data_IF_317565427286
#
_entry.id   IF_317565427286
#
_cell.length_a   1.000
_cell.length_b   1.000
_cell.length_c   1.000
_cell.angle_alpha   90.00
_cell.angle_beta   90.00
_cell.angle_gamma   90.00
#
_symmetry.space_group_name_H-M   'P 1'
#
loop_
_entity.id
_entity.type
_entity.pdbx_description
1 polymer ?
#
# COMPACT_ATOMS: atom_id res chain seq x y z
N UNK A 1 18.43 -41.40 70.80
CA UNK A 1 17.99 -40.21 70.23
C UNK A 1 19.30 -40.23 68.80
N UNK A 2 18.59 -40.59 67.88
CA UNK A 2 19.42 -40.05 66.59
C UNK A 2 19.47 -38.54 66.02
N UNK A 3 20.63 -37.88 66.52
CA UNK A 3 21.22 -36.97 66.00
C UNK A 3 21.20 -36.45 64.42
N UNK A 4 20.14 -36.40 63.57
CA UNK A 4 20.78 -36.22 61.79
C UNK A 4 21.38 -35.47 61.75
N UNK A 5 22.69 -35.93 60.89
CA UNK A 5 24.04 -34.95 60.51
C UNK A 5 23.13 -34.04 59.51
N UNK A 6 22.60 -32.92 59.80
CA UNK A 6 22.23 -31.70 59.14
C UNK A 6 23.41 -30.85 58.72
N UNK A 7 24.18 -31.14 57.49
CA UNK A 7 25.53 -30.46 57.42
C UNK A 7 25.88 -30.56 56.27
N UNK A 8 24.96 -31.32 55.20
CA UNK A 8 25.80 -32.02 53.79
C UNK A 8 24.70 -31.23 52.37
N UNK A 9 23.55 -30.82 53.20
CA UNK A 9 22.51 -30.28 51.98
C UNK A 9 22.72 -28.72 52.31
N UNK A 10 23.12 -27.97 53.11
CA UNK A 10 23.19 -26.59 52.90
C UNK A 10 24.60 -25.88 52.00
N UNK A 11 25.85 -27.10 52.34
CA UNK A 11 26.86 -27.19 51.67
C UNK A 11 26.72 -27.47 50.30
N UNK A 12 25.94 -28.29 49.47
CA UNK A 12 25.20 -28.36 48.30
C UNK A 12 24.69 -27.85 47.81
N UNK A 13 24.07 -26.96 48.51
CA UNK A 13 22.49 -26.21 47.81
C UNK A 13 23.54 -24.67 47.62
N UNK A 14 24.88 -23.98 48.63
CA UNK A 14 25.76 -23.09 48.14
C UNK A 14 26.64 -23.88 47.07
N UNK A 15 26.82 -24.65 46.47
CA UNK A 15 27.47 -24.83 45.39
C UNK A 15 27.05 -24.87 44.42
N UNK A 16 25.54 -25.48 44.52
CA UNK A 16 24.52 -24.97 43.34
C UNK A 16 24.09 -23.65 42.94
N UNK A 17 24.28 -22.95 44.04
CA UNK A 17 23.84 -21.20 43.57
C UNK A 17 25.11 -20.77 43.11
N UNK A 18 26.40 -20.98 43.09
CA UNK A 18 27.34 -20.81 42.88
C UNK A 18 27.93 -20.75 41.50
N UNK A 19 27.37 -22.19 41.04
CA UNK A 19 27.11 -22.82 39.60
C UNK A 19 26.46 -21.79 39.13
N UNK A 20 25.28 -21.49 39.13
CA UNK A 20 23.87 -20.57 38.59
C UNK A 20 24.41 -19.25 38.55
N UNK A 21 25.22 -18.61 39.05
CA UNK A 21 25.52 -17.31 38.80
C UNK A 21 26.58 -17.65 37.89
N UNK A 22 27.86 -18.68 38.29
CA UNK A 22 29.03 -18.83 37.22
C UNK A 22 28.15 -19.05 35.91
N UNK A 23 27.39 -19.90 36.01
CA UNK A 23 26.38 -19.94 34.30
C UNK A 23 25.77 -18.67 33.52
N UNK A 24 25.54 -17.79 34.23
CA UNK A 24 24.93 -16.98 34.12
C UNK A 24 25.66 -15.52 33.86
N UNK A 25 26.76 -15.55 34.28
CA UNK A 25 28.04 -14.51 33.84
C UNK A 25 28.58 -15.02 32.74
N UNK A 26 28.78 -16.49 32.75
CA UNK A 26 29.18 -16.61 31.69
C UNK A 26 28.63 -16.40 30.48
N UNK A 27 26.86 -16.47 30.26
CA UNK A 27 26.11 -16.46 29.48
C UNK A 27 25.92 -14.66 29.21
N UNK A 28 26.12 -14.18 29.83
CA UNK A 28 25.92 -12.59 29.58
C UNK A 28 27.22 -12.03 28.90
N UNK A 29 28.61 -12.48 29.46
CA UNK A 29 30.09 -12.57 28.87
C UNK A 29 29.29 -13.13 27.10
N UNK A 30 29.22 -14.61 26.95
CA UNK A 30 28.75 -14.61 26.22
C UNK A 30 28.08 -13.81 24.77
N UNK A 31 26.98 -13.65 25.52
CA UNK A 31 26.39 -12.37 24.73
C UNK A 31 27.17 -10.97 24.24
N UNK A 32 27.46 -10.64 25.39
CA UNK A 32 28.46 -9.43 24.96
C UNK A 32 29.58 -9.39 23.80
N UNK A 33 30.35 -10.65 24.27
CA UNK A 33 31.21 -10.83 23.26
C UNK A 33 30.66 -10.56 21.71
N UNK A 34 29.39 -11.94 21.39
CA UNK A 34 28.47 -11.81 20.34
C UNK A 34 28.41 -10.76 19.76
N UNK A 35 27.96 -9.51 20.53
CA UNK A 35 27.41 -7.82 20.24
C UNK A 35 28.29 -7.57 19.79
N UNK A 36 29.67 -7.50 20.61
CA UNK A 36 30.85 -7.06 20.31
C UNK A 36 31.61 -6.85 19.07
N UNK A 37 31.51 -8.56 18.66
CA UNK A 37 31.77 -9.14 17.77
C UNK A 37 31.52 -8.96 16.38
N UNK A 38 29.85 -8.85 16.17
CA UNK A 38 29.02 -7.83 15.59
C UNK A 38 29.53 -6.51 15.52
N UNK A 39 29.73 -5.93 16.48
CA UNK A 39 29.93 -4.55 16.02
C UNK A 39 31.10 -4.52 15.31
N UNK A 40 32.07 -4.93 15.53
CA UNK A 40 33.38 -5.29 15.10
C UNK A 40 33.53 -5.69 13.65
N UNK A 41 32.71 -6.69 13.38
CA UNK A 41 32.28 -7.13 12.01
C UNK A 41 31.55 -6.40 11.41
N UNK A 42 30.83 -5.31 11.24
CA UNK A 42 30.25 -4.09 11.14
C UNK A 42 31.49 -3.25 10.17
N UNK A 43 32.35 -4.24 8.94
CA UNK A 43 32.73 -3.02 8.30
C UNK A 43 31.94 -1.86 7.67
N UNK A 44 32.57 -0.71 7.86
CA UNK A 44 32.19 0.48 7.57
C UNK A 44 31.94 0.06 5.89
N UNK A 45 30.48 -0.84 5.98
CA UNK A 45 29.94 -0.13 4.83
C UNK A 45 30.06 1.45 4.15
N UNK A 46 30.84 1.86 2.97
CA UNK A 46 30.35 2.78 2.61
C UNK A 46 28.85 3.31 2.51
N UNK A 47 28.11 3.99 2.94
CA UNK A 47 26.94 3.76 3.39
C UNK A 47 26.50 5.02 1.72
N UNK A 48 26.08 4.38 0.87
CA UNK A 48 25.89 5.44 -0.11
C UNK A 48 25.17 6.40 0.10
N UNK A 49 25.75 7.49 -0.58
CA UNK A 49 24.90 8.52 -0.29
C UNK A 49 23.53 8.41 -0.49
N UNK A 50 22.61 8.91 0.47
CA UNK A 50 21.34 9.26 0.62
C UNK A 50 20.72 10.31 0.22
N UNK A 51 19.75 10.64 -0.64
CA UNK A 51 19.56 11.98 -0.61
C UNK A 51 19.02 12.82 1.01
N UNK A 52 18.67 13.59 1.05
CA UNK A 52 18.52 14.42 2.17
C UNK A 52 17.29 13.94 2.49
N UNK A 53 17.26 13.96 4.01
CA UNK A 53 16.27 13.47 4.61
C UNK A 53 15.63 13.70 6.28
N UNK A 54 14.84 13.47 7.06
CA UNK A 54 14.08 13.61 7.95
C UNK A 54 14.57 12.33 8.91
N UNK A 55 15.46 12.52 9.98
CA UNK A 55 16.28 11.69 10.89
C UNK A 55 14.52 10.77 11.95
N UNK A 56 14.39 10.01 11.37
CA UNK A 56 13.74 9.23 11.93
C UNK A 56 14.22 8.32 13.25
N UNK A 57 13.27 7.36 13.82
CA UNK A 57 13.35 7.38 15.10
C UNK A 57 14.06 5.42 14.66
N UNK A 58 14.91 4.94 15.86
CA UNK A 58 15.13 3.60 15.80
C UNK A 58 14.47 3.07 15.51
N UNK A 59 14.52 2.18 14.55
CA UNK A 59 14.08 0.96 13.85
C UNK A 59 12.52 1.06 13.04
N UNK A 60 12.27 2.25 13.72
CA UNK A 60 10.29 2.47 13.03
C UNK A 60 10.86 3.36 11.92
N UNK A 61 11.55 4.35 12.10
CA UNK A 61 12.20 5.51 11.27
C UNK A 61 11.09 6.60 11.15
N UNK A 62 10.01 7.29 10.03
CA UNK A 62 9.36 8.11 10.47
C UNK A 62 8.01 7.54 10.65
N UNK A 63 7.92 6.14 10.39
CA UNK A 63 6.22 5.68 11.18
C UNK A 63 5.64 6.53 12.13
N UNK A 64 5.72 7.00 12.81
CA UNK A 64 5.41 7.36 14.28
C UNK A 64 4.48 9.08 13.02
N UNK A 65 5.33 9.48 12.68
CA UNK A 65 4.99 10.73 11.95
C UNK A 65 3.73 10.73 10.91
N UNK A 66 4.17 9.21 10.02
CA UNK A 66 3.08 9.10 8.80
C UNK A 66 2.21 9.34 9.40
N UNK A 67 1.77 8.07 10.20
CA UNK A 67 0.58 7.56 11.35
C UNK A 67 -0.52 8.69 11.64
N UNK A 68 0.83 9.74 12.41
CA UNK A 68 0.01 10.76 12.96
C UNK A 68 -0.55 11.74 12.08
N UNK A 69 0.22 12.20 10.77
CA UNK A 69 0.11 12.69 9.82
C UNK A 69 -0.76 12.41 8.51
N UNK A 70 -2.00 11.82 8.64
CA UNK A 70 -2.68 11.74 6.98
C UNK A 70 -3.58 12.80 6.27
N UNK A 71 -3.37 12.47 4.86
CA UNK A 71 -2.92 11.61 4.25
C UNK A 71 -1.57 11.83 3.76
N UNK A 72 -0.37 10.32 3.73
CA UNK A 72 1.02 10.21 4.26
C UNK A 72 1.23 11.53 2.95
N UNK A 73 1.03 11.47 1.62
CA UNK A 73 1.59 12.17 0.24
C UNK A 73 1.10 13.58 0.63
N UNK A 74 0.25 14.27 1.68
CA UNK A 74 0.38 15.43 1.91
C UNK A 74 1.45 15.78 2.98
N UNK A 75 1.38 15.26 4.33
CA UNK A 75 2.78 15.29 4.69
C UNK A 75 4.06 15.06 4.19
N UNK A 76 4.26 14.26 3.48
CA UNK A 76 5.68 14.31 2.69
C UNK A 76 5.74 15.82 2.18
N UNK A 77 5.00 16.04 1.35
CA UNK A 77 5.10 17.33 0.50
C UNK A 77 5.35 18.48 1.47
N UNK A 78 4.88 18.60 2.35
CA UNK A 78 4.86 19.38 3.94
C UNK A 78 6.53 19.56 4.09
N UNK A 79 6.56 18.35 4.56
CA UNK A 79 8.04 18.03 5.04
C UNK A 79 9.36 18.46 3.60
N UNK A 80 8.93 18.38 2.40
CA UNK A 80 9.87 18.60 2.00
C UNK A 80 9.92 19.95 1.54
N UNK A 81 8.63 20.79 1.56
CA UNK A 81 9.12 22.36 1.66
C UNK A 81 9.42 22.67 2.69
N UNK A 82 9.62 22.28 4.10
CA UNK A 82 9.81 22.88 5.23
C UNK A 82 11.79 21.98 5.06
N UNK A 83 12.18 21.28 4.67
CA UNK A 83 13.81 20.92 4.61
C UNK A 83 14.14 21.84 2.89
N UNK A 84 13.13 22.52 2.06
CA UNK A 84 13.38 22.88 1.20
C UNK A 84 14.32 22.39 -0.03
N UNK A 85 14.09 21.08 -0.14
CA UNK A 85 14.67 19.74 -1.06
C UNK A 85 13.35 19.31 -2.55
N UNK A 86 14.06 19.08 -3.22
CA UNK A 86 13.43 18.49 -4.22
C UNK A 86 13.40 17.20 -4.52
N UNK A 87 13.95 16.54 -3.72
CA UNK A 87 14.62 15.09 -3.65
C UNK A 87 14.55 14.93 -2.39
N UNK A 88 14.08 13.63 -1.52
CA UNK A 88 14.61 13.27 -0.15
C UNK A 88 14.28 11.80 -0.06
N UNK A 89 14.67 11.37 0.88
CA UNK A 89 14.82 9.74 1.46
C UNK A 89 13.89 9.57 3.15
N UNK A 90 12.77 9.21 2.99
CA UNK A 90 11.99 9.19 4.01
C UNK A 90 12.03 7.39 4.65
N UNK A 91 12.92 7.07 5.52
CA UNK A 91 12.76 6.08 5.81
C UNK A 91 11.92 5.52 6.84
N UNK A 92 10.85 4.70 6.37
CA UNK A 92 9.79 3.66 7.23
C UNK A 92 10.24 2.35 7.77
N UNK A 93 10.22 2.53 8.75
CA UNK A 93 10.64 0.90 9.40
C UNK A 93 12.19 0.55 8.59
N UNK A 94 12.23 -0.48 7.90
CA UNK A 94 13.24 -0.70 7.13
C UNK A 94 13.48 -0.67 5.58
N UNK A 95 12.47 0.37 5.23
CA UNK A 95 12.23 0.95 4.00
C UNK A 95 12.67 2.28 3.42
N UNK A 96 13.77 2.18 2.70
CA UNK A 96 13.49 3.63 2.76
C UNK A 96 12.76 4.22 1.17
N UNK A 97 12.23 5.33 1.39
CA UNK A 97 11.31 5.93 0.33
C UNK A 97 11.63 6.99 -0.28
N UNK A 98 12.44 7.30 -1.62
CA UNK A 98 12.86 8.40 -2.05
C UNK A 98 11.54 9.13 -3.20
N UNK A 99 11.44 9.96 -2.27
CA UNK A 99 10.16 11.23 -3.08
C UNK A 99 10.90 12.19 -3.63
N UNK A 100 10.40 12.29 -4.76
CA UNK A 100 10.75 13.57 -5.97
C UNK A 100 9.91 14.06 -6.60
N UNK A 101 9.78 15.32 -6.22
CA UNK A 101 8.60 16.30 -7.03
C UNK A 101 9.51 17.29 -8.04
N UNK A 102 10.60 17.35 -8.68
CA UNK A 102 11.67 18.05 -9.67
C UNK A 102 10.68 17.35 -11.24
N UNK A 103 10.23 18.18 -11.42
CA UNK A 103 9.96 17.31 -13.35
C UNK A 103 11.08 16.41 -13.89
N UNK A 104 12.25 17.55 -13.70
CA UNK A 104 13.58 17.04 -14.56
C UNK A 104 14.23 15.60 -13.71
N UNK A 105 14.40 15.90 -12.41
CA UNK A 105 14.17 14.34 -11.78
C UNK A 105 13.43 13.41 -12.42
N UNK A 106 12.30 13.43 -11.94
CA UNK A 106 11.09 12.76 -12.49
C UNK A 106 11.32 11.97 -14.17
N UNK A 107 11.82 13.03 -14.48
CA UNK A 107 11.92 12.28 -16.36
C UNK A 107 13.28 11.42 -16.23
N UNK A 108 14.24 11.78 -15.53
CA UNK A 108 15.34 10.82 -15.28
C UNK A 108 15.20 9.12 -14.46
N UNK A 109 14.09 9.23 -13.88
CA UNK A 109 13.78 7.76 -13.41
C UNK A 109 12.68 7.06 -13.92
N UNK A 110 11.80 8.18 -14.37
CA UNK A 110 10.63 8.06 -15.50
C UNK A 110 10.75 7.35 -17.08
N UNK A 111 11.75 8.10 -17.81
CA UNK A 111 12.08 7.97 -18.90
C UNK A 111 13.35 7.88 -19.47
N UNK A 112 14.64 8.41 -18.38
CA UNK A 112 16.11 7.96 -19.15
C UNK A 112 16.49 6.37 -18.47
N UNK A 113 16.28 6.22 -17.10
CA UNK A 113 16.34 5.21 -16.51
C UNK A 113 15.12 4.10 -15.98
N UNK A 114 14.05 4.07 -17.56
CA UNK A 114 12.58 3.59 -16.60
C UNK A 114 13.02 1.93 -16.68
N UNK A 115 13.96 1.38 -17.22
CA UNK A 115 13.99 -0.02 -17.07
C UNK A 115 13.99 -0.36 -15.66
N UNK A 116 15.24 0.69 -14.94
CA UNK A 116 15.70 0.18 -13.72
C UNK A 116 14.92 0.20 -12.46
N UNK A 117 13.64 1.49 -12.53
CA UNK A 117 12.65 1.55 -12.39
C UNK A 117 11.16 1.64 -12.50
N UNK A 118 11.02 0.54 -12.99
CA UNK A 118 9.72 0.34 -13.70
C UNK A 118 9.39 -0.75 -12.95
N UNK A 119 10.02 -1.53 -12.01
CA UNK A 119 8.98 -2.63 -11.21
C UNK A 119 8.24 -1.82 -9.90
N UNK A 120 7.57 -2.72 -9.49
CA UNK A 120 6.28 -2.10 -8.57
C UNK A 120 7.27 -2.51 -7.13
N UNK A 121 6.68 -2.34 -6.01
CA UNK A 121 6.78 -2.76 -4.85
C UNK A 121 5.96 -3.59 -4.66
N UNK A 122 6.34 -4.89 -4.03
CA UNK A 122 5.25 -5.98 -3.61
C UNK A 122 5.29 -5.38 -1.87
N UNK A 123 3.81 -4.97 -2.21
CA UNK A 123 2.73 -4.72 -0.90
C UNK A 123 1.80 -5.37 -0.47
N UNK A 124 1.08 -4.83 0.32
CA UNK A 124 0.25 -6.14 1.23
C UNK A 124 -1.12 -5.59 -0.05
N UNK A 125 -1.49 -4.37 -0.20
CA UNK A 125 -2.59 -3.88 -0.76
C UNK A 125 -2.54 -4.63 -2.23
N UNK A 126 -1.56 -4.09 -2.79
CA UNK A 126 -1.17 -4.66 -4.39
C UNK A 126 -1.69 -6.28 -4.51
N UNK A 127 -0.90 -7.16 -3.21
CA UNK A 127 -0.77 -8.73 -3.14
C UNK A 127 -2.82 -9.04 -3.06
N UNK A 128 -3.65 -8.22 -2.02
CA UNK A 128 -4.86 -8.32 -1.93
C UNK A 128 -5.28 -8.18 -3.02
N UNK A 129 -5.25 -7.07 -4.05
CA UNK A 129 -6.12 -6.54 -4.70
C UNK A 129 -5.74 -7.36 -6.21
N UNK A 130 -4.68 -7.71 -6.32
CA UNK A 130 -4.03 -8.55 -7.85
C UNK A 130 -4.29 -10.07 -7.81
N UNK A 131 -5.08 -10.95 -6.64
CA UNK A 131 -4.90 -12.18 -6.42
C UNK A 131 -3.46 -12.65 -7.05
N UNK A 132 -2.70 -11.95 -5.83
CA UNK A 132 -1.36 -12.48 -5.75
C UNK A 132 -0.61 -11.87 -6.94
N UNK A 133 -0.45 -10.51 -7.67
CA UNK A 133 0.36 -10.56 -8.68
C UNK A 133 0.32 -10.74 -10.15
N UNK A 134 -1.61 -10.85 -9.85
CA UNK A 134 -1.57 -11.85 -11.31
C UNK A 134 -2.14 -11.27 -12.82
N UNK A 135 -2.90 -9.79 -12.21
CA UNK A 135 -3.16 -8.56 -12.65
C UNK A 135 -1.91 -8.00 -13.49
N UNK A 136 -2.17 -7.86 -14.52
CA UNK A 136 -0.97 -6.62 -15.42
C UNK A 136 -0.52 -5.74 -14.66
N UNK A 137 -0.87 -5.07 -13.85
CA UNK A 137 -0.77 -3.32 -13.51
C UNK A 137 0.20 -3.89 -12.25
N UNK A 138 -0.39 -4.90 -11.35
CA UNK A 138 0.25 -5.05 -9.90
C UNK A 138 1.48 -5.84 -10.33
N UNK A 139 1.61 -6.66 -11.62
CA UNK A 139 2.56 -7.44 -11.83
C UNK A 139 4.03 -7.01 -11.99
N UNK A 140 5.01 -7.43 -10.74
CA UNK A 140 6.47 -7.44 -11.70
C UNK A 140 6.84 -7.48 -12.97
N UNK A 141 7.97 -6.31 -12.85
CA UNK A 141 8.42 -6.31 -14.30
C UNK A 141 9.31 -7.74 -14.80
N UNK A 142 8.39 -8.41 -15.74
CA UNK A 142 9.53 -9.81 -16.23
C UNK A 142 8.62 -9.69 -17.63
N UNK A 143 8.56 -10.98 -18.32
CA UNK A 143 8.26 -11.72 -19.63
C UNK A 143 6.74 -11.43 -19.67
N UNK A 144 6.15 -11.73 -18.35
CA UNK A 144 4.95 -11.56 -17.97
C UNK A 144 4.01 -10.40 -18.80
N UNK A 145 4.47 -9.49 -17.35
CA UNK A 145 4.40 -8.11 -17.59
C UNK A 145 4.27 -7.42 -18.66
N UNK A 146 5.37 -8.08 -19.77
CA UNK A 146 5.65 -7.30 -21.18
C UNK A 146 4.68 -8.00 -21.97
N UNK A 147 4.24 -9.28 -21.67
CA UNK A 147 3.22 -9.80 -22.87
C UNK A 147 1.86 -8.81 -22.78
N UNK A 148 1.75 -9.35 -21.01
CA UNK A 148 -0.16 -8.84 -20.79
C UNK A 148 0.04 -6.78 -21.67
N UNK A 149 1.12 -6.37 -21.07
CA UNK A 149 0.70 -5.00 -21.83
C UNK A 149 0.98 -5.03 -23.28
N UNK A 150 1.21 -5.54 -24.04
CA UNK A 150 1.36 -5.70 -25.11
C UNK A 150 0.09 -5.63 -26.07
N UNK A 151 -0.85 -6.93 -25.65
CA UNK A 151 -1.80 -7.47 -25.50
C UNK A 151 -2.90 -5.89 -25.73
N UNK A 152 -2.24 -5.58 -24.09
CA UNK A 152 -3.66 -4.48 -23.80
C UNK A 152 -3.44 -3.03 -24.96
N UNK A 153 -2.23 -2.84 -24.57
CA UNK A 153 -2.28 -1.65 -25.90
C UNK A 153 -2.33 -2.51 -27.27
N UNK A 154 -2.38 -3.05 -27.66
CA UNK A 154 -2.76 -3.60 -29.16
C UNK A 154 -4.11 -3.92 -29.59
N UNK A 155 -4.92 -4.72 -28.34
CA UNK A 155 -5.70 -4.97 -28.51
C UNK A 155 -7.03 -4.44 -27.74
N UNK A 156 -6.59 -3.59 -26.75
CA UNK A 156 -7.81 -2.79 -25.84
C UNK A 156 -7.66 -1.44 -26.14
N UNK A 157 -6.38 -0.95 -26.12
CA UNK A 157 -6.50 0.83 -26.08
C UNK A 157 -5.66 0.88 -27.40
N UNK A 158 -5.89 0.13 -28.80
CA UNK A 158 -5.79 0.67 -29.97
C UNK A 158 -6.59 1.91 -30.35
N UNK A 159 -5.86 2.60 -31.17
CA UNK A 159 -6.97 3.18 -32.10
C UNK A 159 -8.16 3.02 -32.97
N UNK A 160 -7.73 1.54 -33.14
CA UNK A 160 -8.78 0.68 -34.03
C UNK A 160 -9.95 0.49 -33.07
N UNK A 161 -9.65 -0.20 -31.86
CA UNK A 161 -10.46 -0.58 -30.45
C UNK A 161 -11.83 0.83 -30.03
N UNK A 162 -10.64 1.87 -30.20
CA UNK A 162 -11.29 3.49 -29.73
C UNK A 162 -12.19 3.81 -31.04
N UNK A 163 -11.62 3.55 -32.03
CA UNK A 163 -13.05 3.91 -33.14
C UNK A 163 -14.13 3.00 -33.33
N UNK A 164 -13.98 1.58 -32.72
CA UNK A 164 -14.87 0.59 -32.66
C UNK A 164 -16.15 0.74 -31.88
N UNK A 165 -15.22 1.57 -30.57
CA UNK A 165 -16.12 1.20 -29.25
C UNK A 165 -16.77 2.94 -29.16
N UNK A 166 -16.91 3.86 -30.30
CA UNK A 166 -17.08 5.22 -30.56
C UNK A 166 -18.74 4.98 -30.38
N UNK A 167 -19.43 4.77 -30.89
CA UNK A 167 -21.13 4.66 -30.49
C UNK A 167 -21.67 4.04 -28.72
N UNK A 168 -20.90 2.68 -28.71
CA UNK A 168 -21.44 3.19 -27.19
C UNK A 168 -20.59 4.10 -26.06
N UNK A 169 -19.76 4.79 -26.46
CA UNK A 169 -19.39 5.57 -25.09
C UNK A 169 -20.50 6.78 -25.40
N UNK A 170 -21.08 7.32 -26.83
CA UNK A 170 -22.01 8.18 -27.04
C UNK A 170 -22.78 7.56 -26.33
N UNK A 171 -23.70 6.31 -26.43
CA UNK A 171 -24.37 5.73 -25.64
C UNK A 171 -24.23 6.28 -23.98
N UNK A 172 -23.40 5.58 -23.61
CA UNK A 172 -23.37 6.10 -22.22
C UNK A 172 -23.32 7.90 -22.09
N UNK A 173 -23.04 8.31 -22.79
CA UNK A 173 -22.80 9.79 -22.65
C UNK A 173 -24.26 10.35 -22.47
N UNK A 174 -24.92 9.83 -23.40
CA UNK A 174 -26.74 10.39 -23.40
C UNK A 174 -27.22 9.92 -22.17
N UNK A 175 -26.80 8.60 -21.85
CA UNK A 175 -27.72 8.31 -20.31
C UNK A 175 -26.85 8.89 -19.54
N UNK A 176 -25.43 9.68 -19.20
CA UNK A 176 -25.35 10.51 -18.38
C UNK A 176 -26.21 11.56 -18.04
N UNK A 177 -26.31 12.02 -19.44
CA UNK A 177 -27.05 12.97 -19.36
C UNK A 177 -28.51 12.89 -18.87
N UNK A 178 -29.31 11.81 -19.35
CA UNK A 178 -30.46 12.07 -18.69
C UNK A 178 -30.86 11.74 -17.37
N UNK A 179 -29.86 10.68 -17.07
CA UNK A 179 -29.45 10.78 -15.54
C UNK A 179 -29.61 12.01 -14.85
N UNK A 180 -28.44 12.77 -15.28
CA UNK A 180 -28.52 14.05 -14.12
C UNK A 180 -29.75 14.56 -14.24
N UNK A 181 -30.37 14.92 -15.75
CA UNK A 181 -31.35 15.50 -15.14
C UNK A 181 -32.55 15.07 -14.65
N UNK A 182 -33.22 14.00 -15.01
CA UNK A 182 -33.56 13.62 -14.26
C UNK A 182 -33.53 13.20 -12.50
N UNK A 183 -32.29 13.43 -12.03
CA UNK A 183 -31.90 13.75 -10.72
C UNK A 183 -32.12 15.34 -10.30
N UNK A 184 -32.23 16.01 -11.44
CA UNK A 184 -32.08 18.01 -10.97
C UNK A 184 -33.97 18.12 -11.52
N UNK A 185 -34.76 16.90 -11.41
CA UNK A 185 -36.10 17.02 -12.16
C UNK A 185 -36.22 16.61 -10.62
N UNK A 186 -35.91 15.99 -9.78
CA UNK A 186 -36.56 15.16 -8.58
C UNK A 186 -36.77 16.02 -6.95
N UNK A 187 -38.17 16.17 -7.08
CA UNK A 187 -38.49 17.45 -6.32
C UNK A 187 -38.01 17.29 -4.48
N UNK A 188 -38.25 15.55 -4.26
CA UNK A 188 -37.37 15.35 -3.16
C UNK A 188 -36.06 15.69 -2.45
N UNK A 189 -35.22 15.83 -4.04
CA UNK A 189 -33.75 16.39 -3.84
C UNK A 189 -33.85 18.22 -3.67
N UNK A 190 -34.38 18.71 -4.15
CA UNK A 190 -35.10 19.84 -4.44
C UNK A 190 -33.87 19.74 -5.91
N UNK A 191 -33.78 19.31 -6.28
CA UNK A 191 -33.01 19.47 -7.76
C UNK A 191 -31.07 19.30 -6.99
N UNK A 192 -30.90 19.04 -6.26
CA UNK A 192 -29.46 18.79 -6.15
C UNK A 192 -28.95 17.66 -6.36
N UNK A 193 -28.11 17.61 -6.94
CA UNK A 193 -27.46 16.44 -8.02
C UNK A 193 -26.16 15.84 -7.04
N UNK A 194 -26.05 14.93 -6.98
CA UNK A 194 -24.28 15.09 -5.84
C UNK A 194 -23.58 13.83 -7.24
N UNK A 195 -22.60 15.16 -7.36
CA UNK A 195 -21.57 14.55 -8.58
C UNK A 195 -20.66 13.57 -8.38
N UNK A 196 -20.54 13.46 -6.88
CA UNK A 196 -19.35 12.39 -6.93
C UNK A 196 -20.24 10.98 -7.31
N UNK A 197 -21.10 10.72 -7.10
CA UNK A 197 -22.27 9.38 -7.50
C UNK A 197 -22.11 9.54 -8.60
N UNK A 198 -22.81 10.67 -9.55
CA UNK A 198 -22.64 10.91 -10.98
C UNK A 198 -21.33 10.56 -11.70
N UNK A 199 -20.13 11.00 -10.88
CA UNK A 199 -19.43 10.99 -11.84
C UNK A 199 -18.28 9.21 -11.70
N UNK A 200 -18.53 8.75 -10.73
CA UNK A 200 -17.99 7.61 -10.21
C UNK A 200 -18.42 6.26 -11.00
N UNK A 201 -19.82 6.12 -11.04
CA UNK A 201 -20.49 5.23 -11.95
C UNK A 201 -20.56 5.53 -12.68
N UNK A 202 -20.44 6.63 -13.95
CA UNK A 202 -20.25 6.69 -14.85
C UNK A 202 -19.11 6.16 -15.58
N UNK A 203 -17.46 6.55 -14.62
CA UNK A 203 -16.49 5.47 -15.01
C UNK A 203 -16.57 4.46 -15.14
N UNK A 204 -17.45 3.74 -13.89
CA UNK A 204 -17.88 2.46 -14.09
C UNK A 204 -17.98 2.01 -14.93
N UNK A 205 -19.60 2.49 -14.99
CA UNK A 205 -20.53 2.36 -16.62
C UNK A 205 -19.84 1.85 -17.77
N UNK A 206 -19.20 3.03 -18.04
CA UNK A 206 -18.26 3.33 -18.90
C UNK A 206 -17.21 1.94 -19.29
N UNK A 207 -16.74 1.83 -18.05
CA UNK A 207 -15.29 0.36 -18.40
C UNK A 207 -16.22 -0.90 -18.11
N UNK A 208 -17.63 -0.85 -17.88
CA UNK A 208 -18.46 -2.43 -18.11
C UNK A 208 -18.85 -2.03 -19.21
N UNK A 209 -19.05 -1.41 -20.05
CA UNK A 209 -19.84 -1.39 -21.52
C UNK A 209 -18.92 -1.63 -22.40
N UNK A 210 -17.69 -0.67 -22.00
CA UNK A 210 -16.70 -1.07 -23.49
C UNK A 210 -16.22 -2.63 -23.06
N UNK A 211 -15.75 -3.30 -22.22
CA UNK A 211 -15.42 -4.62 -21.89
C UNK A 211 -16.50 -5.76 -21.99
N UNK A 212 -17.44 -5.40 -21.00
CA UNK A 212 -18.61 -6.94 -20.77
C UNK A 212 -19.76 -6.44 -21.82
N UNK A 213 -20.12 -4.98 -22.02
CA UNK A 213 -21.16 -4.96 -22.96
C UNK A 213 -22.33 -4.74 -22.06
N UNK A 214 -22.11 -4.51 -20.66
CA UNK A 214 -23.19 -4.64 -19.38
C UNK A 214 -22.97 -3.26 -19.36
N UNK A 215 -24.31 -2.46 -18.91
CA UNK A 215 -24.33 -1.44 -17.96
C UNK A 215 -24.19 -1.16 -16.53
N UNK A 216 -24.91 -2.76 -15.84
CA UNK A 216 -24.91 -2.63 -14.90
C UNK A 216 -24.43 -4.27 -14.62
N UNK A 217 -23.86 -4.80 -13.25
CA UNK A 217 -24.25 -6.34 -13.61
C UNK A 217 -25.40 -6.79 -12.60
N UNK A 218 -26.47 -5.81 -11.90
CA UNK A 218 -27.71 -5.96 -11.35
C UNK A 218 -28.61 -4.84 -11.68
N UNK A 219 -29.54 -4.59 -11.47
CA UNK A 219 -30.79 -4.12 -12.10
C UNK A 219 -30.21 -2.15 -12.01
N UNK A 220 -30.54 -1.60 -12.35
CA UNK A 220 -30.19 -0.40 -12.76
C UNK A 220 -31.84 0.10 -12.44
N UNK A 221 -31.97 1.39 -11.19
CA UNK A 221 -33.11 2.12 -11.43
C UNK A 221 -34.14 2.81 -12.35
N UNK A 222 -35.26 3.08 -12.20
CA UNK A 222 -35.86 4.01 -13.35
C UNK A 222 -35.30 4.88 -14.61
N UNK A 223 -34.96 5.45 -13.26
CA UNK A 223 -34.22 7.09 -13.73
C UNK A 223 -32.75 6.76 -14.33
N UNK A 224 -32.28 5.16 -14.81
CA UNK A 224 -31.40 5.02 -15.40
C UNK A 224 -30.06 5.08 -14.85
N UNK A 225 -30.27 5.24 -13.16
CA UNK A 225 -29.28 5.12 -12.53
C UNK A 225 -28.72 3.88 -11.56
N UNK A 226 -28.03 3.95 -10.62
CA UNK A 226 -27.28 2.70 -10.72
C UNK A 226 -28.32 1.83 -9.41
N UNK A 227 -28.30 0.55 -9.36
CA UNK A 227 -29.46 0.51 -8.23
C UNK A 227 -28.39 -0.13 -6.79
N UNK A 228 -28.93 -0.66 -6.23
CA UNK A 228 -28.01 -0.84 -4.32
C UNK A 228 -26.55 -1.70 -4.89
N UNK A 229 -26.70 -2.81 -5.49
CA UNK A 229 -25.50 -3.96 -6.05
C UNK A 229 -24.38 -3.14 -6.70
N UNK A 230 -24.60 -2.17 -7.53
CA UNK A 230 -24.05 -1.80 -8.00
C UNK A 230 -23.06 -0.18 -7.70
N UNK A 231 -24.02 0.22 -6.86
CA UNK A 231 -23.43 1.09 -5.74
C UNK A 231 -22.40 0.52 -4.79
N UNK A 232 -22.66 -0.63 -4.32
CA UNK A 232 -22.04 -1.53 -3.16
C UNK A 232 -20.31 -1.73 -4.18
N UNK A 233 -21.19 -2.10 -5.55
CA UNK A 233 -19.29 -2.84 -6.38
C UNK A 233 -18.46 -1.24 -6.61
N UNK A 234 -19.23 -0.31 -7.28
CA UNK A 234 -18.40 1.29 -7.42
C UNK A 234 -17.53 1.66 -6.05
N UNK A 235 -18.36 1.66 -4.68
CA UNK A 235 -18.30 2.34 -3.34
C UNK A 235 -16.69 1.03 -3.72
N UNK A 236 -17.04 -0.19 -3.44
CA UNK A 236 -15.88 -1.17 -2.82
C UNK A 236 -15.02 -0.69 -4.19
N UNK A 237 -14.62 -0.85 -5.16
CA UNK A 237 -14.22 -0.69 -6.57
C UNK A 237 -12.98 1.07 -6.40
N UNK A 238 -13.63 2.05 -5.74
CA UNK A 238 -13.10 3.34 -5.43
C UNK A 238 -12.65 3.24 -3.98
N UNK A 239 -12.71 2.41 -3.31
CA UNK A 239 -12.48 2.10 -2.35
C UNK A 239 -10.43 1.32 -2.26
N UNK A 240 -11.15 0.36 -2.77
CA UNK A 240 -9.63 -0.65 -3.34
C UNK A 240 -8.57 0.22 -3.95
N UNK A 241 -9.01 1.35 -4.88
CA UNK A 241 -8.40 2.36 -6.06
C UNK A 241 -7.96 3.19 -4.52
N UNK A 242 -8.37 3.58 -3.29
CA UNK A 242 -7.71 4.79 -2.28
C UNK A 242 -6.73 4.22 -1.79
N UNK A 243 -6.77 2.88 -1.51
CA UNK A 243 -6.05 2.21 -0.61
C UNK A 243 -4.90 1.38 -1.53
N UNK A 244 -5.07 1.00 -2.70
CA UNK A 244 -3.83 0.80 -3.36
C UNK A 244 -3.01 1.48 -3.59
N UNK A 245 -1.65 0.77 -3.16
CA UNK A 245 -0.57 1.70 -2.81
C UNK A 245 -0.01 2.75 -1.70
N UNK A 246 -1.48 2.62 -1.02
CA UNK A 246 -1.35 3.54 0.24
C UNK A 246 -0.01 3.01 1.44
N UNK A 247 0.45 3.90 2.15
CA UNK A 247 1.35 3.90 2.78
C UNK A 247 0.94 3.14 4.23
N UNK A 248 0.34 1.67 4.00
CA UNK A 248 0.10 0.57 5.03
C UNK A 248 1.10 0.51 5.98
N UNK A 249 1.34 0.33 7.74
CA UNK A 249 2.29 0.05 8.31
C UNK A 249 2.82 -1.39 7.75
N UNK A 250 2.21 -2.28 7.76
CA UNK A 250 2.07 -3.12 7.50
C UNK A 250 3.38 -3.92 6.17
N UNK A 251 3.08 -3.22 5.54
CA UNK A 251 4.18 -3.16 4.23
C UNK A 251 5.71 -2.45 4.67
N UNK A 252 5.92 -1.46 5.66
CA UNK A 252 6.98 -1.07 6.31
C UNK A 252 7.40 -2.01 7.22
N UNK A 253 6.31 -2.30 8.65
CA UNK A 253 6.99 -3.31 9.63
C UNK A 253 6.20 -4.65 9.28
N UNK A 254 6.32 -5.84 8.66
CA UNK A 254 5.63 -6.87 8.17
C UNK A 254 5.17 -7.39 9.92
N UNK A 255 6.24 -7.34 10.49
CA UNK A 255 5.82 -8.12 12.34
C UNK A 255 4.91 -7.51 13.15
N UNK A 256 3.88 -6.30 12.39
CA UNK A 256 2.67 -5.55 13.16
C UNK A 256 1.33 -5.81 11.94
N UNK A 257 1.69 -6.74 10.96
CA UNK A 257 0.59 -7.06 10.29
C UNK A 257 -0.49 -7.18 10.94
N UNK A 258 -0.68 -8.54 12.05
CA UNK A 258 -1.50 -8.78 12.72
C UNK A 258 -2.39 -7.90 13.41
N UNK A 259 -1.69 -6.71 13.52
CA UNK A 259 -2.66 -5.52 14.62
C UNK A 259 -3.50 -4.65 13.36
N UNK A 260 -3.32 -4.66 12.06
CA UNK A 260 -3.82 -3.77 11.34
C UNK A 260 -4.03 -2.35 11.57
N UNK A 261 -2.42 -2.14 12.45
CA UNK A 261 -2.93 -0.26 12.82
C UNK A 261 -3.46 0.80 11.77
N UNK A 262 -3.64 0.86 10.87
CA UNK A 262 -4.22 1.68 10.16
C UNK A 262 -5.77 1.16 9.48
N UNK A 263 -6.13 0.31 9.72
CA UNK A 263 -6.92 -0.28 9.34
C UNK A 263 -7.28 -0.71 7.76
N UNK A 264 -5.81 -0.44 7.11
CA UNK A 264 -5.63 -0.97 5.57
C UNK A 264 -6.37 -2.25 5.56
N UNK A 265 -6.11 -3.49 5.51
CA UNK A 265 -6.10 -4.83 5.65
C UNK A 265 -7.74 -4.88 5.53
N UNK A 266 -8.51 -4.58 6.25
CA UNK A 266 -10.15 -5.16 7.01
C UNK A 266 -10.41 -4.14 6.12
N UNK A 267 -10.46 -2.78 5.40
CA UNK A 267 -11.20 -2.11 4.87
C UNK A 267 -10.63 -2.55 3.40
N UNK A 268 -9.75 -2.71 2.70
CA UNK A 268 -9.20 -3.69 1.49
C UNK A 268 -9.68 -5.18 1.37
N UNK A 269 -10.07 -5.64 2.79
CA UNK A 269 -11.16 -7.12 2.49
C UNK A 269 -12.52 -7.05 2.12
N UNK A 270 -13.43 -6.04 2.97
CA UNK A 270 -14.08 -5.64 3.10
C UNK A 270 -15.02 -5.32 1.84
N UNK A 271 -13.86 -4.30 1.32
CA UNK A 271 -14.30 -3.93 -0.30
C UNK A 271 -14.11 -4.97 -1.67
N UNK A 272 -13.18 -6.00 -1.18
CA UNK A 272 -12.99 -7.15 -1.95
C UNK A 272 -14.38 -7.75 -2.44
N UNK A 273 -14.29 -7.84 -1.13
CA UNK A 273 -16.10 -8.46 -0.74
C UNK A 273 -17.40 -8.47 -1.49
N UNK A 274 -17.05 -7.15 -1.73
CA UNK A 274 -18.73 -6.16 -2.53
C UNK A 274 -19.11 -7.05 -3.95
#
# INVERSE_FOLDING_TARGET
>A
MIIYKKGNTEAMEINKTSLRINLLLLLVWAVAAIIFKKRLCFKKRTVPLLPPGPMGYPIVGCLPQMMKNKPTFRWIHKLMQEINTEITCIRLGNTHIIVVTSPELAREFLKKQDIIFASRPNCMSANLTSNGFLTTVMSPMGHQWKKMRRIIVSEVLSPAMHERLYEKRCEEADHLVRYVYKQSQNPLAKGLVNMRVVAQHYCGNMARRLVFNKRFFGMGTEDEGPGLEEKEHVDGLFTILKYVYGFATADHLPWLEVFDLDGCKRVLKDAIQC
#
